data_IF_744294539428
#
_entry.id   IF_744294539428
#
_cell.length_a   1.000
_cell.length_b   1.000
_cell.length_c   1.000
_cell.angle_alpha   90.00
_cell.angle_beta   90.00
_cell.angle_gamma   90.00
#
_symmetry.space_group_name_H-M   'P 1'
#
loop_
_entity.id
_entity.type
_entity.pdbx_description
1 polymer ?
#
# COMPACT_ATOMS: atom_id res chain seq x y z
N UNK A 1 -20.19 -22.39 13.53
CA UNK A 1 -20.27 -21.04 13.28
C UNK A 1 -20.00 -21.13 11.82
N UNK A 2 -19.97 -20.17 11.16
CA UNK A 2 -19.75 -19.73 9.80
C UNK A 2 -18.92 -18.40 9.43
N UNK A 3 -17.81 -18.72 9.14
CA UNK A 3 -17.19 -17.77 8.95
C UNK A 3 -16.94 -16.95 7.76
N UNK A 4 -17.88 -16.55 7.32
CA UNK A 4 -18.25 -15.47 5.82
C UNK A 4 -17.08 -13.88 5.83
N UNK A 5 -16.06 -14.05 5.39
CA UNK A 5 -15.55 -12.86 5.04
C UNK A 5 -15.38 -12.34 3.76
N UNK A 6 -15.46 -11.02 3.32
CA UNK A 6 -15.12 -10.27 1.98
C UNK A 6 -13.36 -10.41 1.92
N UNK A 7 -13.01 -10.87 0.64
CA UNK A 7 -11.27 -10.41 0.35
C UNK A 7 -11.12 -8.96 -0.04
N UNK A 8 -10.20 -8.69 0.48
CA UNK A 8 -9.59 -7.39 -0.33
C UNK A 8 -9.11 -7.36 -1.35
N UNK A 9 -9.66 -7.66 -2.74
CA UNK A 9 -9.08 -8.29 -3.84
C UNK A 9 -8.78 -6.62 -4.74
N UNK A 10 -8.42 -6.18 -5.67
CA UNK A 10 -8.25 -5.06 -6.52
C UNK A 10 -7.79 -5.42 -8.03
N UNK A 11 -9.29 -5.15 -8.57
CA UNK A 11 -8.65 -5.56 -10.41
C UNK A 11 -7.72 -5.72 -10.95
N UNK A 12 -6.35 -4.72 -10.61
CA UNK A 12 -5.40 -4.80 -10.92
C UNK A 12 -4.16 -6.03 -10.60
N UNK A 13 -4.81 -6.72 -9.55
CA UNK A 13 -4.32 -7.26 -8.60
C UNK A 13 -3.50 -6.08 -7.45
N UNK A 14 -2.18 -6.60 -6.60
CA UNK A 14 -1.85 -6.11 -5.40
C UNK A 14 -1.19 -4.52 -5.87
N UNK A 15 -1.27 -3.50 -5.02
CA UNK A 15 -0.88 -2.06 -5.35
C UNK A 15 -0.35 -1.94 -4.52
N UNK A 16 1.38 -1.82 -5.08
CA UNK A 16 1.94 -1.24 -4.13
C UNK A 16 3.20 -0.44 -4.50
N UNK A 17 3.08 1.18 -4.49
CA UNK A 17 3.48 2.42 -5.33
C UNK A 17 3.22 3.63 -4.15
N UNK A 18 4.19 4.49 -4.47
CA UNK A 18 4.13 5.70 -4.00
C UNK A 18 3.92 6.90 -5.00
N UNK A 19 2.82 7.97 -4.08
CA UNK A 19 2.07 9.23 -4.93
C UNK A 19 2.51 10.02 -3.99
N UNK A 20 3.15 11.53 -4.52
CA UNK A 20 2.92 12.52 -3.72
C UNK A 20 1.59 13.42 -4.04
N UNK A 21 0.99 13.61 -3.00
CA UNK A 21 -0.38 14.53 -2.99
C UNK A 21 -0.06 15.78 -1.61
N UNK A 22 -1.08 16.85 -1.91
CA UNK A 22 -0.97 17.90 -0.91
C UNK A 22 -2.41 17.14 -0.05
N UNK A 23 -2.20 17.39 1.61
CA UNK A 23 -3.09 16.95 2.85
C UNK A 23 -3.74 18.55 2.40
N UNK A 24 -5.21 17.98 2.30
CA UNK A 24 -5.70 19.40 2.00
C UNK A 24 -6.00 19.48 3.58
N UNK A 25 -5.91 18.30 4.25
CA UNK A 25 -6.28 18.93 6.37
C UNK A 25 -4.63 19.25 6.80
N UNK A 26 -3.61 19.36 5.84
CA UNK A 26 -2.35 19.82 6.84
C UNK A 26 -2.31 20.67 5.77
N UNK A 27 -1.77 21.15 4.92
CA UNK A 27 -1.68 21.82 3.94
C UNK A 27 -0.23 21.90 2.96
N UNK A 28 0.16 20.79 3.27
CA UNK A 28 1.60 20.20 3.45
C UNK A 28 1.48 18.88 2.31
N UNK A 29 2.72 18.96 1.16
CA UNK A 29 3.04 17.79 0.52
C UNK A 29 3.56 16.25 1.39
N UNK A 30 2.45 15.34 0.99
CA UNK A 30 2.66 14.21 2.08
C UNK A 30 2.85 12.82 0.99
N UNK A 31 3.89 11.94 0.83
CA UNK A 31 3.87 10.98 0.72
C UNK A 31 2.63 9.94 0.89
N UNK A 32 1.71 9.46 -0.10
CA UNK A 32 1.02 8.19 0.12
C UNK A 32 1.93 6.83 -0.45
N UNK A 33 2.03 5.74 0.67
CA UNK A 33 2.48 4.49 0.05
C UNK A 33 1.23 3.84 -0.14
N UNK A 34 1.03 3.09 -1.13
CA UNK A 34 -0.34 2.18 -1.54
C UNK A 34 0.08 0.71 -1.31
N UNK A 35 -0.58 0.12 -0.35
CA UNK A 35 -0.48 -1.47 -0.32
C UNK A 35 -1.59 -1.84 -0.12
N UNK A 36 -2.27 -2.28 -1.04
CA UNK A 36 -3.52 -2.97 -0.70
C UNK A 36 -3.85 -4.15 -1.85
N UNK A 37 -4.64 -5.08 -1.88
CA UNK A 37 -5.04 -5.32 -2.58
C UNK A 37 -4.61 -7.13 -2.83
N UNK A 38 -4.12 -7.63 -1.63
CA UNK A 38 -3.63 -9.10 -0.96
C UNK A 38 -4.81 -9.64 -1.63
N UNK A 39 -5.93 -9.86 -1.00
CA UNK A 39 -6.91 -10.79 -1.10
C UNK A 39 -6.41 -12.02 0.08
N UNK A 40 -5.27 -11.85 0.66
CA UNK A 40 -4.68 -13.32 1.49
C UNK A 40 -3.84 -12.81 2.53
N UNK A 41 -2.92 -13.72 2.81
CA UNK A 41 -1.78 -13.44 4.02
C UNK A 41 -0.65 -13.69 2.91
N UNK A 42 -0.53 -14.77 1.73
CA UNK A 42 0.76 -15.23 1.38
C UNK A 42 1.51 -13.84 1.20
N UNK A 43 1.45 -13.37 0.51
CA UNK A 43 2.15 -12.25 -0.39
C UNK A 43 2.43 -11.09 1.06
N UNK A 44 2.21 -11.27 2.70
CA UNK A 44 2.22 -10.05 3.31
C UNK A 44 3.38 -9.42 3.22
N UNK A 45 4.68 -10.50 3.34
CA UNK A 45 6.43 -10.40 4.09
C UNK A 45 6.52 -9.59 2.41
N UNK A 46 6.33 -10.03 1.33
CA UNK A 46 6.87 -9.85 0.22
C UNK A 46 6.26 -8.22 -0.12
N UNK A 47 5.38 -7.84 0.09
CA UNK A 47 4.54 -6.64 -0.31
C UNK A 47 5.21 -5.58 0.89
N UNK A 48 5.46 -5.80 2.27
CA UNK A 48 5.81 -4.83 3.07
C UNK A 48 7.24 -5.01 2.71
N UNK A 49 8.42 -5.50 1.88
CA UNK A 49 9.56 -5.37 1.84
C UNK A 49 9.48 -4.20 0.68
N UNK A 50 8.78 -4.44 -0.39
CA UNK A 50 8.61 -4.30 -1.27
C UNK A 50 8.18 -2.48 -1.15
N UNK A 51 7.42 -2.27 -0.66
CA UNK A 51 6.92 -0.70 -0.16
C UNK A 51 7.84 -0.33 1.17
N UNK A 52 8.70 -0.94 1.23
CA UNK A 52 10.24 -0.67 2.19
C UNK A 52 10.86 0.17 1.12
N UNK A 53 10.70 -0.68 0.06
CA UNK A 53 12.01 -0.37 -0.72
C UNK A 53 12.15 0.89 -1.38
N UNK A 54 10.95 1.08 -2.09
CA UNK A 54 9.98 2.29 -2.88
C UNK A 54 10.18 3.48 -1.86
N UNK A 55 9.75 3.27 -0.19
CA UNK A 55 9.71 4.49 0.51
C UNK A 55 10.91 4.88 1.15
N UNK A 56 11.92 4.04 1.00
CA UNK A 56 13.04 4.29 1.29
C UNK A 56 14.16 5.18 0.23
N UNK A 57 13.70 4.49 -1.13
CA UNK A 57 14.40 4.94 -2.33
C UNK A 57 13.99 6.53 -2.44
N UNK A 58 12.98 6.85 -2.11
CA UNK A 58 11.96 8.15 -2.15
C UNK A 58 12.57 9.40 -1.04
N UNK A 59 12.47 8.48 0.08
CA UNK A 59 12.97 9.49 1.42
C UNK A 59 14.18 9.79 1.16
N UNK A 60 15.67 9.00 0.89
CA UNK A 60 16.83 9.11 0.69
C UNK A 60 17.34 9.98 -0.36
N UNK A 61 16.63 9.94 -1.55
CA UNK A 61 16.47 10.76 -2.43
C UNK A 61 16.47 12.50 -2.24
#
# INVERSE_FOLDING_TARGET
>A
MHGVGLRPCHKGGVRVETEWTISERFGKKTLICHNYGHGGYESSYGTVQSALKIMKEILQS
#
